data_IF_367618433670
#
_entry.id   IF_367618433670
#
_cell.length_a   1.000
_cell.length_b   1.000
_cell.length_c   1.000
_cell.angle_alpha   90.00
_cell.angle_beta   90.00
_cell.angle_gamma   90.00
#
_symmetry.space_group_name_H-M   'P 1'
#
loop_
_entity.id
_entity.type
_entity.pdbx_description
1 polymer ?
#
# COMPACT_ATOMS: atom_id res chain seq x y z
N UNK A 1 -14.52 -34.44 11.83
CA UNK A 1 -15.11 -33.11 12.16
C UNK A 1 -14.36 -32.40 10.91
N UNK A 2 -14.99 -32.31 9.83
CA UNK A 2 -14.84 -31.93 8.59
C UNK A 2 -14.83 -30.29 8.84
N UNK A 3 -13.30 -29.44 8.80
CA UNK A 3 -12.83 -28.67 8.85
C UNK A 3 -13.84 -27.76 7.33
N UNK A 4 -15.02 -26.85 7.35
CA UNK A 4 -15.16 -26.44 6.02
C UNK A 4 -14.59 -26.60 4.71
N UNK A 5 -14.97 -26.47 3.41
CA UNK A 5 -14.58 -26.42 2.22
C UNK A 5 -13.93 -24.80 2.66
N UNK A 6 -13.13 -24.54 2.46
CA UNK A 6 -12.34 -22.96 2.21
C UNK A 6 -12.61 -22.96 0.95
N UNK A 7 -13.36 -21.67 0.03
CA UNK A 7 -13.78 -21.53 -1.26
C UNK A 7 -12.55 -20.91 -1.43
N UNK A 8 -11.54 -21.12 -0.97
CA UNK A 8 -10.32 -20.39 -1.25
C UNK A 8 -8.84 -20.79 -0.57
N UNK A 9 -7.68 -21.30 -1.22
CA UNK A 9 -6.64 -21.62 -0.67
C UNK A 9 -5.54 -20.71 -0.35
N UNK A 10 -5.24 -20.51 0.42
CA UNK A 10 -4.22 -19.02 0.89
C UNK A 10 -2.90 -19.64 0.36
N UNK A 11 -2.49 -18.59 0.12
CA UNK A 11 -0.59 -18.52 -0.71
C UNK A 11 0.10 -17.53 0.32
N UNK A 12 1.60 -18.17 0.70
CA UNK A 12 2.45 -17.31 1.73
C UNK A 12 3.17 -16.66 0.27
N UNK A 13 3.39 -16.12 -0.23
CA UNK A 13 4.93 -15.42 -0.82
C UNK A 13 6.29 -14.90 0.31
N UNK A 14 7.33 -15.25 -0.63
CA UNK A 14 8.20 -14.99 0.47
C UNK A 14 8.67 -13.46 1.33
N UNK A 15 8.10 -12.18 0.65
CA UNK A 15 7.67 -11.56 0.96
C UNK A 15 6.49 -10.71 1.71
N UNK A 16 5.71 -11.84 1.70
CA UNK A 16 4.78 -11.58 2.64
C UNK A 16 5.18 -12.55 4.19
N UNK A 17 6.12 -13.22 3.87
CA UNK A 17 6.43 -13.83 5.51
C UNK A 17 7.65 -13.14 5.93
N UNK A 18 8.62 -12.43 5.16
CA UNK A 18 9.50 -11.25 5.39
C UNK A 18 8.24 -9.97 6.42
N UNK A 19 7.33 -9.74 5.37
CA UNK A 19 6.24 -8.61 6.48
C UNK A 19 5.69 -8.72 7.49
N UNK A 20 5.07 -10.50 7.57
CA UNK A 20 4.49 -10.55 9.03
C UNK A 20 5.94 -10.95 9.96
N UNK A 21 6.69 -11.31 9.63
CA UNK A 21 8.28 -11.70 10.34
C UNK A 21 8.22 -10.33 11.30
N UNK A 22 8.35 -9.38 10.43
CA UNK A 22 8.94 -7.80 10.27
C UNK A 22 7.87 -7.84 11.82
N UNK A 23 6.45 -7.53 11.27
CA UNK A 23 5.34 -6.81 12.42
C UNK A 23 5.34 -7.93 12.96
N UNK A 24 5.56 -8.88 13.51
CA UNK A 24 5.99 -9.53 14.81
C UNK A 24 6.92 -8.79 15.35
N UNK A 25 8.29 -9.04 14.73
CA UNK A 25 9.44 -8.05 15.80
C UNK A 25 8.44 -7.11 16.11
N UNK A 26 8.39 -5.82 15.47
CA UNK A 26 8.11 -4.61 15.68
C UNK A 26 6.85 -5.15 17.21
N UNK A 27 5.82 -5.26 17.26
CA UNK A 27 4.92 -6.42 18.05
C UNK A 27 5.76 -6.99 19.43
N UNK A 28 6.45 -7.37 19.19
CA UNK A 28 7.40 -8.11 20.72
C UNK A 28 8.14 -6.75 21.03
N UNK A 29 8.64 -6.15 20.05
CA UNK A 29 9.17 -4.79 20.53
C UNK A 29 8.60 -3.59 21.06
N UNK A 30 7.57 -3.48 20.49
CA UNK A 30 6.23 -2.42 21.50
C UNK A 30 6.26 -3.34 22.52
N UNK A 31 5.85 -4.85 23.03
CA UNK A 31 5.47 -5.37 23.97
C UNK A 31 6.83 -5.36 24.78
N UNK A 32 7.88 -4.91 24.78
CA UNK A 32 8.95 -5.22 25.73
C UNK A 32 9.02 -3.38 26.33
N UNK A 33 8.59 -2.51 25.34
CA UNK A 33 9.06 -1.29 25.29
C UNK A 33 7.65 -0.87 26.55
N UNK A 34 6.45 -1.42 26.68
CA UNK A 34 5.60 -1.09 27.07
C UNK A 34 5.92 -1.42 28.34
N UNK A 35 6.81 -2.61 28.87
CA UNK A 35 6.97 -3.28 30.06
C UNK A 35 8.09 -2.83 30.61
N UNK A 36 9.17 -2.06 29.97
CA UNK A 36 10.03 -0.91 30.90
C UNK A 36 9.68 0.65 30.70
N UNK A 37 9.63 0.83 31.90
CA UNK A 37 9.49 2.81 31.54
C UNK A 37 10.45 3.57 31.56
N UNK A 38 11.76 2.97 31.09
CA UNK A 38 12.98 3.37 30.94
C UNK A 38 12.93 3.31 29.12
N UNK A 39 12.57 2.60 28.23
CA UNK A 39 12.27 2.40 26.87
C UNK A 39 11.21 3.13 26.73
N UNK A 40 10.45 3.28 27.38
CA UNK A 40 8.68 4.42 27.17
C UNK A 40 9.06 5.67 27.73
N UNK A 41 10.12 6.01 27.98
CA UNK A 41 9.95 7.85 28.72
C UNK A 41 10.62 8.59 26.73
N UNK A 42 11.04 8.02 25.94
CA UNK A 42 11.54 8.38 24.55
C UNK A 42 10.23 8.73 24.13
N UNK A 43 9.87 7.26 23.48
CA UNK A 43 8.39 7.05 22.87
C UNK A 43 7.22 8.07 23.56
N UNK A 44 6.97 8.24 24.68
CA UNK A 44 6.18 9.41 25.50
C UNK A 44 6.26 10.90 24.92
N UNK A 45 7.60 11.54 24.55
CA UNK A 45 7.43 12.47 23.98
C UNK A 45 7.53 12.68 22.63
N UNK A 46 7.94 11.38 21.92
CA UNK A 46 7.73 11.17 20.74
C UNK A 46 6.27 11.24 20.17
N UNK A 47 5.46 10.95 21.23
CA UNK A 47 4.10 10.66 21.12
C UNK A 47 3.30 12.08 21.35
N UNK A 48 3.65 12.94 22.26
CA UNK A 48 3.06 14.32 22.25
C UNK A 48 3.75 15.23 21.06
N UNK A 49 4.53 14.98 20.04
CA UNK A 49 4.94 15.75 19.23
C UNK A 49 3.96 15.57 17.89
N UNK A 50 3.21 16.51 17.25
CA UNK A 50 2.28 16.66 16.43
C UNK A 50 2.68 16.17 15.13
N UNK A 51 3.73 16.76 14.87
CA UNK A 51 4.12 16.27 13.58
C UNK A 51 4.46 14.79 13.84
N UNK A 52 5.09 14.30 14.65
CA UNK A 52 5.37 12.82 14.50
C UNK A 52 3.71 12.02 14.86
N UNK A 53 3.10 12.09 15.48
CA UNK A 53 1.63 11.01 15.41
C UNK A 53 0.99 11.65 13.56
N UNK A 54 1.49 12.87 13.36
CA UNK A 54 0.50 12.97 12.55
C UNK A 54 1.28 12.24 10.94
N UNK A 55 2.68 12.22 11.19
CA UNK A 55 3.35 11.27 10.24
C UNK A 55 2.74 9.73 10.83
N UNK A 56 2.43 9.19 11.99
CA UNK A 56 2.65 7.72 12.41
C UNK A 56 1.36 7.74 11.84
N UNK A 57 -0.12 8.36 11.67
CA UNK A 57 -1.13 8.12 11.13
C UNK A 57 -1.51 7.58 9.55
N UNK A 58 -0.42 8.70 8.63
CA UNK A 58 -0.35 8.60 7.35
C UNK A 58 0.36 6.98 7.20
N UNK A 59 1.82 7.34 7.93
CA UNK A 59 2.12 5.53 7.63
C UNK A 59 1.53 4.10 7.88
N UNK A 60 0.61 4.54 9.37
CA UNK A 60 -0.56 3.31 9.36
C UNK A 60 -1.34 3.30 8.63
N UNK A 61 -1.76 4.11 8.13
CA UNK A 61 -3.00 3.91 7.27
C UNK A 61 -1.87 3.17 5.78
N UNK A 62 -0.56 3.35 4.99
CA UNK A 62 -0.20 2.57 4.30
C UNK A 62 0.36 1.20 4.68
N UNK A 63 0.60 0.67 5.89
CA UNK A 63 1.05 -0.47 6.50
C UNK A 63 -0.68 -1.35 6.54
N UNK A 64 -1.54 -0.70 7.10
CA UNK A 64 -3.20 -1.28 7.01
C UNK A 64 -3.40 -1.62 5.61
N UNK A 65 -2.96 -0.69 4.33
CA UNK A 65 -2.91 -1.10 2.86
C UNK A 65 -2.17 -2.44 2.54
N UNK A 66 -1.17 -2.59 2.53
CA UNK A 66 0.40 -3.28 2.70
C UNK A 66 0.25 -4.80 3.50
N UNK A 67 -0.48 -4.62 4.30
CA UNK A 67 -1.05 -5.68 5.04
C UNK A 67 -2.31 -6.37 4.38
N UNK A 68 -3.22 -5.53 4.91
CA UNK A 68 -4.43 -6.00 3.40
C UNK A 68 -3.69 -6.93 1.94
N UNK A 69 -2.63 -6.18 1.52
CA UNK A 69 -2.27 -6.93 0.56
C UNK A 69 -1.34 -7.64 0.24
N UNK A 70 -1.03 -8.26 1.55
CA UNK A 70 -0.10 -9.42 1.86
C UNK A 70 -0.32 -10.86 2.24
N UNK A 71 -1.59 -10.60 2.23
CA UNK A 71 -3.38 -11.48 2.59
C UNK A 71 -3.41 -12.13 0.75
N UNK A 72 -2.76 -13.18 0.40
CA UNK A 72 -2.68 -13.80 -0.42
C UNK A 72 -3.82 -14.67 -0.50
N UNK A 73 -4.28 -15.03 -1.51
CA UNK A 73 -5.52 -16.48 -1.68
C UNK A 73 -5.35 -16.83 -3.13
N UNK A 74 -5.42 -17.77 -3.29
CA UNK A 74 -6.60 -18.37 -4.43
C UNK A 74 -7.78 -18.61 -4.56
N UNK A 75 -8.79 -18.56 -5.04
CA UNK A 75 -10.44 -18.69 -5.42
C UNK A 75 -10.63 -20.07 -6.07
N UNK A 76 -11.43 -21.16 -5.39
CA UNK A 76 -11.84 -21.74 -6.06
C UNK A 76 -12.73 -21.52 -7.45
N UNK A 77 -12.23 -22.82 -8.28
CA UNK A 77 -13.14 -22.58 -9.35
C UNK A 77 -14.74 -23.57 -9.01
N UNK A 78 -15.23 -22.43 -10.52
CA UNK A 78 -16.78 -22.57 -9.76
C UNK A 78 -17.41 -24.25 -10.27
N UNK A 79 -16.61 -24.50 -11.14
CA UNK A 79 -17.04 -26.08 -11.68
C UNK A 79 -15.81 -26.88 -11.16
N UNK A 80 -15.34 -27.02 -10.17
CA UNK A 80 -14.64 -27.45 -9.30
C UNK A 80 -15.26 -29.06 -9.01
N UNK A 81 -15.03 -30.02 -9.04
CA UNK A 81 -15.52 -31.73 -8.47
C UNK A 81 -15.30 -31.34 -6.75
N UNK A 82 -16.15 -32.23 -5.96
CA UNK A 82 -15.96 -31.98 -4.67
C UNK A 82 -15.01 -32.54 -3.93
N UNK A 83 -14.41 -33.45 -5.20
CA UNK A 83 -13.11 -34.65 -4.24
C UNK A 83 -12.08 -34.40 -4.84
N UNK A 84 -12.35 -33.03 -5.25
CA UNK A 84 -10.63 -32.25 -5.97
C UNK A 84 -11.34 -31.23 -6.69
N UNK A 85 -10.72 -30.19 -5.35
CA UNK A 85 -10.93 -29.00 -5.61
C UNK A 85 -9.98 -28.19 -6.10
N UNK A 86 -10.17 -27.52 -7.49
CA UNK A 86 -9.16 -26.99 -8.68
C UNK A 86 -9.09 -25.30 -8.08
N UNK A 87 -8.43 -24.76 -8.18
CA UNK A 87 -7.76 -23.44 -7.44
C UNK A 87 -7.28 -22.37 -8.96
N UNK A 88 -7.92 -21.09 -8.83
CA UNK A 88 -7.12 -20.03 -9.98
C UNK A 88 -5.63 -19.91 -10.19
N UNK A 89 -5.42 -20.27 -11.11
CA UNK A 89 -3.80 -19.77 -11.11
C UNK A 89 -3.69 -18.20 -10.77
N UNK A 90 -4.05 -18.01 -10.82
CA UNK A 90 -4.57 -15.83 -10.76
C UNK A 90 -4.46 -15.74 -9.13
N UNK A 91 -3.46 -15.27 -8.20
CA UNK A 91 -3.15 -14.73 -6.84
C UNK A 91 -3.26 -13.84 -6.76
N UNK A 92 -4.30 -13.64 -5.64
CA UNK A 92 -4.84 -12.48 -5.83
C UNK A 92 -4.78 -12.13 -3.79
N UNK A 93 -4.96 -10.94 -3.32
CA UNK A 93 -5.00 -10.52 -2.47
C UNK A 93 -6.58 -10.02 -1.61
N UNK A 94 -6.84 -10.01 -0.15
CA UNK A 94 -7.95 -9.48 0.34
C UNK A 94 -7.89 -7.93 -0.11
N UNK A 95 -6.93 -7.37 -0.51
CA UNK A 95 -6.72 -5.56 -0.96
C UNK A 95 -7.33 -5.99 -2.71
N UNK A 96 -7.47 -6.72 -2.99
CA UNK A 96 -7.66 -6.98 -5.14
C UNK A 96 -9.54 -7.25 -4.46
N UNK A 97 -9.78 -8.33 -3.55
CA UNK A 97 -11.17 -8.20 -3.14
C UNK A 97 -11.88 -7.09 -3.06
N UNK A 98 -11.53 -6.09 -2.26
CA UNK A 98 -12.00 -5.19 -1.69
C UNK A 98 -12.05 -3.85 -2.91
N UNK A 99 -10.68 -3.68 -3.74
CA UNK A 99 -10.53 -3.33 -5.07
C UNK A 99 -11.38 -3.73 -6.29
N UNK A 100 -12.42 -5.19 -6.38
CA UNK A 100 -12.40 -5.29 -7.10
C UNK A 100 -13.09 -4.93 -8.49
N UNK A 101 -13.97 -3.94 -7.76
CA UNK A 101 -14.92 -2.75 -8.74
C UNK A 101 -13.50 -1.50 -9.04
N UNK A 102 -12.24 -1.30 -9.01
CA UNK A 102 -11.13 -0.63 -9.11
C UNK A 102 -10.44 -2.00 -10.60
N UNK A 103 -10.16 -3.02 -10.33
CA UNK A 103 -10.03 -3.93 -10.62
C UNK A 103 -10.37 -4.99 -11.87
N UNK A 104 -11.36 -5.27 -11.89
CA UNK A 104 -12.42 -5.46 -12.47
C UNK A 104 -12.65 -4.78 -13.90
N UNK A 105 -12.64 -3.63 -13.91
CA UNK A 105 -13.21 -2.27 -14.97
C UNK A 105 -12.25 -1.75 -15.51
N UNK A 106 -11.45 -3.08 -16.40
CA UNK A 106 -10.31 -2.41 -17.35
C UNK A 106 -10.41 -1.69 -18.69
N UNK A 107 -10.41 -0.58 -19.21
CA UNK A 107 -10.64 -0.18 -20.06
C UNK A 107 -9.68 -0.81 -21.45
N UNK A 108 -9.82 0.12 -22.70
CA UNK A 108 -9.18 -0.34 -24.34
C UNK A 108 -7.36 0.30 -23.87
N UNK A 109 -7.64 0.89 -23.37
CA UNK A 109 -6.10 1.88 -23.49
C UNK A 109 -6.16 2.89 -22.66
N UNK A 110 -5.12 4.09 -22.70
CA UNK A 110 -5.44 5.57 -21.58
C UNK A 110 -6.42 6.11 -21.44
N UNK A 111 -6.89 7.14 -20.77
CA UNK A 111 -7.96 8.01 -20.45
C UNK A 111 -6.87 8.84 -19.57
N UNK A 112 -7.41 10.29 -19.77
CA UNK A 112 -7.15 11.12 -18.90
C UNK A 112 -7.94 10.92 -17.40
N UNK A 113 -7.73 11.93 -16.01
CA UNK A 113 -7.98 11.67 -14.89
C UNK A 113 -9.55 12.02 -15.04
N UNK A 114 -10.25 11.54 -14.49
CA UNK A 114 -12.12 11.23 -14.37
C UNK A 114 -12.59 11.91 -16.01
N UNK A 115 -11.82 11.14 -16.80
CA UNK A 115 -12.59 11.50 -17.97
C UNK A 115 -13.86 10.41 -18.51
N UNK A 116 -13.96 10.85 -19.61
CA UNK A 116 -15.39 9.80 -20.10
C UNK A 116 -15.13 9.11 -21.76
N UNK A 117 -14.12 9.67 -22.20
CA UNK A 117 -13.70 9.05 -23.17
C UNK A 117 -11.92 8.81 -22.97
N UNK A 118 -12.06 7.65 -24.49
CA UNK A 118 -10.82 7.10 -24.41
C UNK A 118 -9.60 8.00 -24.67
N UNK A 119 -8.25 8.38 -24.59
CA UNK A 119 -7.32 9.20 -25.11
C UNK A 119 -6.96 9.30 -26.52
N UNK A 120 -7.09 8.33 -26.78
CA UNK A 120 -6.79 7.56 -28.68
C UNK A 120 -7.72 7.31 -29.31
N UNK A 121 -7.91 7.83 -30.16
CA UNK A 121 -8.96 8.28 -31.55
C UNK A 121 -9.09 6.91 -32.44
N UNK A 122 -10.35 6.47 -32.59
CA UNK A 122 -10.42 5.19 -33.23
C UNK A 122 -11.79 5.91 -34.08
N UNK A 123 -11.50 4.77 -35.16
CA UNK A 123 -12.72 4.76 -36.09
C UNK A 123 -14.39 4.31 -35.95
N UNK A 124 -14.77 5.85 -35.46
CA UNK A 124 -16.01 5.16 -34.80
C UNK A 124 -17.67 5.34 -35.49
N UNK A 125 -18.29 4.60 -35.64
CA UNK A 125 -19.53 4.62 -36.69
C UNK A 125 -20.39 5.54 -36.01
N UNK A 126 -20.46 6.66 -36.30
CA UNK A 126 -21.93 7.67 -36.33
C UNK A 126 -22.83 7.97 -37.20
N UNK A 127 -23.91 7.93 -37.61
CA UNK A 127 -24.54 8.20 -38.08
C UNK A 127 -25.09 7.76 -39.34
N UNK A 128 -23.69 6.48 -39.72
CA UNK A 128 -23.66 5.72 -40.44
C UNK A 128 -22.18 5.98 -41.35
N UNK A 129 -21.74 7.07 -40.95
CA UNK A 129 -20.22 7.61 -41.22
C UNK A 129 -19.43 6.99 -40.46
N UNK A 130 -18.27 6.91 -41.07
CA UNK A 130 -17.26 6.30 -39.97
C UNK A 130 -16.16 7.45 -40.13
N UNK A 131 -15.81 8.07 -38.52
CA UNK A 131 -15.60 9.57 -38.29
C UNK A 131 -14.09 8.51 -37.20
N UNK A 132 -12.95 9.23 -37.28
CA UNK A 132 -11.85 9.08 -36.50
C UNK A 132 -11.94 9.92 -34.94
N UNK A 133 -12.79 9.60 -34.40
CA UNK A 133 -13.10 10.37 -32.94
C UNK A 133 -12.54 9.53 -31.41
N UNK A 134 -12.59 10.05 -30.85
CA UNK A 134 -12.69 9.42 -29.02
C UNK A 134 -13.67 8.64 -28.65
N UNK A 135 -13.77 7.53 -28.94
CA UNK A 135 -14.46 6.75 -28.46
C UNK A 135 -14.75 6.89 -26.55
N UNK A 136 -16.02 7.10 -26.68
CA UNK A 136 -16.64 6.84 -24.83
C UNK A 136 -15.86 5.74 -24.27
N UNK A 137 -16.04 5.61 -23.00
CA UNK A 137 -14.67 4.94 -22.02
C UNK A 137 -16.43 3.83 -21.99
N UNK A 138 -15.89 2.83 -21.87
CA UNK A 138 -16.96 1.69 -21.18
C UNK A 138 -17.45 1.81 -19.70
N UNK A 139 -16.20 2.25 -18.84
CA UNK A 139 -16.90 2.51 -17.33
C UNK A 139 -16.49 3.61 -16.81
N UNK A 140 -15.77 3.95 -17.50
CA UNK A 140 -15.52 6.08 -16.96
C UNK A 140 -16.64 6.93 -17.16
N UNK A 141 -17.46 7.09 -16.37
CA UNK A 141 -18.26 7.82 -16.57
C UNK A 141 -19.45 7.46 -17.56
N UNK A 142 -19.70 6.08 -17.62
CA UNK A 142 -20.96 5.41 -18.53
C UNK A 142 -21.88 6.08 -17.64
N UNK A 143 -22.24 6.72 -16.88
CA UNK A 143 -24.01 6.52 -16.39
C UNK A 143 -24.65 7.71 -17.07
N UNK A 144 -23.22 8.91 -17.51
CA UNK A 144 -24.24 9.71 -18.09
C UNK A 144 -24.37 9.98 -19.49
N UNK A 145 -25.60 10.66 -19.40
CA UNK A 145 -25.76 10.56 -20.92
C UNK A 145 -25.08 11.70 -22.06
N UNK A 146 -24.43 12.71 -21.59
CA UNK A 146 -24.67 14.16 -21.94
C UNK A 146 -22.93 14.70 -21.73
N UNK A 147 -22.04 14.82 -22.18
CA UNK A 147 -21.07 15.69 -21.70
C UNK A 147 -20.89 16.84 -20.48
N UNK A 148 -21.96 17.65 -20.61
CA UNK A 148 -22.08 18.97 -19.70
C UNK A 148 -22.69 18.21 -18.70
N UNK A 149 -22.95 17.52 -17.95
CA UNK A 149 -23.46 16.62 -16.80
C UNK A 149 -22.35 16.17 -15.86
N UNK A 150 -20.72 16.17 -16.81
CA UNK A 150 -19.67 15.46 -16.16
C UNK A 150 -19.19 16.31 -14.95
N UNK A 151 -19.26 17.48 -14.88
CA UNK A 151 -18.77 18.49 -13.86
C UNK A 151 -19.81 18.32 -12.63
N UNK A 152 -21.09 19.03 -12.67
CA UNK A 152 -21.94 18.82 -12.00
C UNK A 152 -21.84 17.04 -10.61
N UNK A 153 -21.50 16.27 -11.82
CA UNK A 153 -21.40 14.93 -10.98
C UNK A 153 -20.57 14.47 -10.30
N UNK A 154 -19.35 14.99 -10.72
CA UNK A 154 -17.63 15.39 -9.93
C UNK A 154 -17.97 15.90 -9.12
N UNK A 155 -18.57 17.06 -8.79
CA UNK A 155 -19.18 17.86 -7.50
C UNK A 155 -19.62 17.12 -6.59
N UNK A 156 -20.68 16.46 -7.28
CA UNK A 156 -21.74 15.81 -6.14
C UNK A 156 -21.27 14.59 -5.44
N UNK A 157 -20.57 13.89 -6.48
CA UNK A 157 -20.03 12.75 -5.83
C UNK A 157 -18.78 13.49 -4.69
N UNK A 158 -18.08 14.36 -5.22
CA UNK A 158 -17.24 14.69 -4.08
C UNK A 158 -17.35 14.97 -3.03
N UNK A 159 -18.45 16.23 -2.91
CA UNK A 159 -19.19 16.24 -1.69
C UNK A 159 -19.83 15.77 -0.90
N UNK A 160 -20.52 14.72 -1.57
CA UNK A 160 -21.48 13.13 -1.11
C UNK A 160 -20.20 12.29 -0.47
N UNK A 161 -19.28 12.63 -1.00
CA UNK A 161 -17.90 11.44 -0.32
C UNK A 161 -17.20 12.12 0.76
N UNK A 162 -17.23 12.95 0.97
CA UNK A 162 -16.57 14.19 1.73
C UNK A 162 -17.48 14.15 2.69
N UNK A 163 -18.96 14.26 2.39
CA UNK A 163 -19.78 14.48 3.81
C UNK A 163 -19.93 13.08 4.28
N UNK A 164 -19.78 11.92 3.59
CA UNK A 164 -19.68 10.40 4.86
C UNK A 164 -18.62 10.47 5.11
N UNK A 165 -17.08 10.57 4.47
CA UNK A 165 -16.10 10.89 5.19
C UNK A 165 -16.29 11.75 6.53
N UNK A 166 -16.43 12.84 6.67
CA UNK A 166 -16.60 13.76 7.68
C UNK A 166 -17.78 12.90 8.40
N UNK A 167 -18.40 12.72 8.78
CA UNK A 167 -19.83 11.64 9.01
C UNK A 167 -18.93 10.34 10.26
N UNK A 168 -18.23 9.90 9.01
CA UNK A 168 -17.09 8.41 9.93
C UNK A 168 -16.04 9.38 10.60
N UNK A 169 -16.03 10.30 10.40
CA UNK A 169 -14.60 11.29 11.28
C UNK A 169 -15.52 11.57 12.70
N UNK A 170 -16.60 12.00 12.96
CA UNK A 170 -17.68 12.55 13.67
C UNK A 170 -17.69 10.82 14.75
N UNK A 171 -18.22 9.77 13.58
CA UNK A 171 -18.20 8.64 14.51
C UNK A 171 -16.98 8.26 15.59
N UNK A 172 -15.69 8.19 14.89
CA UNK A 172 -14.42 7.82 15.34
C UNK A 172 -14.02 8.84 16.47
N UNK A 173 -14.44 10.19 16.31
CA UNK A 173 -14.21 11.30 17.08
C UNK A 173 -15.19 11.20 18.55
N UNK A 174 -16.42 10.39 18.54
CA UNK A 174 -17.33 10.76 19.63
C UNK A 174 -17.05 9.24 20.05
N UNK A 175 -16.69 7.93 19.33
CA UNK A 175 -15.52 6.76 20.14
C UNK A 175 -14.58 7.15 20.71
N UNK A 176 -13.51 7.68 20.50
CA UNK A 176 -12.41 7.95 20.91
C UNK A 176 -12.43 8.85 22.50
N UNK A 177 -14.08 10.04 21.96
CA UNK A 177 -14.07 10.94 23.26
C UNK A 177 -14.94 9.68 23.91
N UNK A 178 -15.87 8.90 24.24
CA UNK A 178 -16.48 8.39 24.75
C UNK A 178 -15.39 6.95 25.83
N UNK A 179 -14.37 6.31 24.50
CA UNK A 179 -13.45 5.96 25.21
C UNK A 179 -12.69 6.13 26.15
N UNK A 180 -12.40 7.57 25.60
CA UNK A 180 -11.03 8.23 26.86
C UNK A 180 -11.80 8.50 27.92
N UNK A 181 -12.88 9.04 27.99
CA UNK A 181 -14.00 9.70 29.00
C UNK A 181 -14.30 8.41 30.08
N UNK A 182 -14.35 7.40 29.61
CA UNK A 182 -14.81 6.14 30.34
C UNK A 182 -13.21 5.39 31.22
N UNK A 183 -12.17 5.55 30.12
CA UNK A 183 -10.66 5.14 30.77
C UNK A 183 -10.44 6.31 32.03
N UNK A 184 -10.78 7.85 31.97
CA UNK A 184 -9.89 8.51 32.65
C UNK A 184 -11.66 8.79 33.69
N UNK A 185 -12.49 8.14 33.75
CA UNK A 185 -13.43 8.26 34.61
C UNK A 185 -13.68 10.06 34.65
N UNK A 186 -13.66 10.34 33.43
CA UNK A 186 -14.25 11.90 33.31
C UNK A 186 -15.77 12.31 32.52
N UNK A 187 -16.41 13.40 32.57
CA UNK A 187 -17.38 13.03 32.11
C UNK A 187 -17.30 13.78 30.26
N UNK A 188 -17.87 13.33 29.33
CA UNK A 188 -17.78 13.53 28.26
C UNK A 188 -17.50 14.98 27.62
N UNK A 189 -18.29 15.58 28.28
CA UNK A 189 -18.41 17.19 28.32
C UNK A 189 -16.86 18.21 28.66
N UNK A 190 -16.45 17.40 30.02
CA UNK A 190 -15.13 17.65 30.66
C UNK A 190 -13.69 17.37 30.02
N UNK A 191 -14.21 16.22 29.06
CA UNK A 191 -13.31 15.87 28.11
C UNK A 191 -13.04 16.77 26.52
N UNK A 192 -14.10 17.32 25.93
CA UNK A 192 -14.60 17.73 25.08
C UNK A 192 -14.06 19.34 25.53
N UNK A 193 -14.48 19.80 27.00
CA UNK A 193 -13.46 20.73 27.16
C UNK A 193 -11.84 21.12 27.03
N UNK A 194 -11.55 19.75 27.60
CA UNK A 194 -9.89 19.69 27.80
C UNK A 194 -9.30 19.42 26.25
N UNK A 195 -10.49 18.76 25.69
CA UNK A 195 -9.35 18.57 24.00
C UNK A 195 -9.64 20.12 23.47
N UNK A 196 -10.72 21.53 23.36
CA UNK A 196 -11.08 22.44 22.94
C UNK A 196 -9.62 22.97 23.74
N UNK A 197 -9.55 23.21 24.54
CA UNK A 197 -8.63 23.48 25.66
C UNK A 197 -6.47 22.67 25.20
N UNK A 198 -6.72 22.37 24.63
CA UNK A 198 -5.34 21.53 24.49
C UNK A 198 -4.84 21.23 25.26
N UNK A 199 -5.33 20.49 26.46
CA UNK A 199 -5.22 20.20 27.98
C UNK A 199 -5.08 18.52 27.92
N UNK A 200 -4.93 17.75 26.62
CA UNK A 200 -4.77 16.76 26.76
C UNK A 200 -3.19 16.25 26.70
N UNK A 201 -2.70 15.36 27.53
CA UNK A 201 -1.42 15.23 27.41
C UNK A 201 -0.56 14.14 26.20
N UNK A 202 -1.50 14.49 24.87
CA UNK A 202 -1.07 14.07 23.62
C UNK A 202 -1.73 14.38 22.70
N UNK A 203 -1.46 14.79 21.38
CA UNK A 203 -1.97 15.78 20.62
C UNK A 203 -3.19 15.52 19.71
N UNK A 204 -3.97 15.68 20.64
CA UNK A 204 -5.01 14.86 20.27
C UNK A 204 -5.95 15.91 19.22
N UNK A 205 -5.69 17.42 18.78
CA UNK A 205 -6.48 17.62 17.98
C UNK A 205 -6.08 17.13 16.68
N UNK A 206 -4.26 17.34 16.29
CA UNK A 206 -3.66 16.35 15.24
C UNK A 206 -4.26 15.51 14.72
N UNK A 207 -4.53 14.45 15.69
CA UNK A 207 -4.68 13.23 15.33
C UNK A 207 -6.22 13.22 15.13
N UNK A 208 -7.05 13.85 15.74
CA UNK A 208 -8.57 14.00 15.01
C UNK A 208 -8.81 14.61 14.01
N UNK A 209 -7.92 16.04 13.61
CA UNK A 209 -8.09 16.30 12.07
C UNK A 209 -7.33 15.59 11.11
N UNK A 210 -6.00 15.03 11.27
CA UNK A 210 -6.10 13.80 10.33
C UNK A 210 -6.56 12.78 10.19
N UNK A 211 -7.11 12.20 11.04
CA UNK A 211 -7.83 11.15 10.90
C UNK A 211 -9.39 11.68 10.11
N UNK A 212 -9.75 12.75 10.59
CA UNK A 212 -11.21 13.05 9.59
C UNK A 212 -10.48 13.45 8.86
N UNK A 213 -9.62 14.10 7.99
CA UNK A 213 -9.00 14.53 6.86
C UNK A 213 -8.82 13.32 5.67
N UNK A 214 -7.98 11.96 6.32
CA UNK A 214 -7.94 11.21 5.58
C UNK A 214 -9.61 10.34 5.48
N UNK A 215 -10.29 10.47 6.07
CA UNK A 215 -11.55 9.93 6.05
C UNK A 215 -12.51 10.54 5.25
N UNK A 216 -12.51 12.26 5.19
CA UNK A 216 -12.79 12.66 4.05
C UNK A 216 -12.42 12.42 2.82
N UNK A 217 -10.84 12.38 2.63
CA UNK A 217 -10.35 12.21 1.62
C UNK A 217 -10.58 10.81 0.96
N UNK A 218 -10.14 10.18 1.44
CA UNK A 218 -11.05 8.25 1.20
C UNK A 218 -12.11 8.48 0.61
N UNK A 219 -13.71 8.59 1.06
CA UNK A 219 -14.51 8.40 0.95
C UNK A 219 -14.83 9.36 0.00
N UNK A 220 -14.51 10.83 -0.62
CA UNK A 220 -14.36 11.48 -1.66
C UNK A 220 -13.59 10.79 -2.97
N UNK A 221 -12.52 9.99 -3.14
CA UNK A 221 -11.74 9.33 -3.74
C UNK A 221 -12.85 7.65 -4.20
N UNK A 222 -13.62 7.35 -3.16
CA UNK A 222 -14.39 5.98 -3.47
C UNK A 222 -15.52 6.30 -4.16
N UNK A 223 -16.60 7.53 -3.54
CA UNK A 223 -17.36 8.02 -4.20
C UNK A 223 -17.18 8.46 -5.95
N UNK A 224 -16.39 8.47 -6.12
CA UNK A 224 -15.41 9.41 -7.01
C UNK A 224 -15.13 7.98 -8.10
N UNK A 225 -14.58 6.90 -7.53
CA UNK A 225 -13.79 5.60 -8.24
C UNK A 225 -14.91 4.82 -8.57
N UNK A 226 -15.97 4.57 -7.89
CA UNK A 226 -17.14 4.24 -7.97
C UNK A 226 -17.50 4.27 -9.99
N UNK A 227 -17.46 5.76 -10.32
CA UNK A 227 -18.28 6.09 -11.19
C UNK A 227 -16.95 6.61 -12.34
N UNK A 228 -15.94 6.55 -11.98
CA UNK A 228 -14.59 7.18 -12.62
C UNK A 228 -13.63 6.36 -12.98
N UNK A 229 -12.34 6.28 -13.53
CA UNK A 229 -11.15 6.33 -13.37
C UNK A 229 -10.61 7.59 -12.70
N UNK A 230 -10.03 7.74 -11.80
CA UNK A 230 -10.09 9.29 -10.82
C UNK A 230 -8.59 9.48 -11.33
N UNK A 231 -7.64 8.45 -11.17
CA UNK A 231 -6.53 9.30 -11.81
C UNK A 231 -6.24 8.51 -13.34
N UNK A 232 -7.38 8.34 -13.85
CA UNK A 232 -7.14 7.53 -15.29
C UNK A 232 -6.94 6.11 -15.22
N UNK A 233 -6.37 5.65 -16.69
CA UNK A 233 -6.26 4.43 -16.63
C UNK A 233 -5.14 4.25 -17.76
N UNK A 234 -4.49 3.14 -17.43
CA UNK A 234 -2.40 3.24 -18.19
C UNK A 234 -2.72 2.72 -19.50
N UNK A 235 -1.67 1.78 -20.14
CA UNK A 235 -1.49 1.58 -21.72
C UNK A 235 -2.67 0.24 -22.05
N UNK A 236 -2.64 -0.49 -21.18
CA UNK A 236 -3.52 -1.78 -21.10
C UNK A 236 -4.85 -1.45 -20.17
N UNK A 237 -5.43 -0.39 -19.98
CA UNK A 237 -6.49 0.21 -19.64
C UNK A 237 -7.04 -0.27 -18.02
N UNK A 238 -5.75 -0.38 -17.44
CA UNK A 238 -5.88 -0.65 -16.18
C UNK A 238 -5.67 0.85 -15.55
N UNK A 239 -6.53 0.55 -14.00
CA UNK A 239 -7.10 1.86 -13.32
C UNK A 239 -5.71 2.20 -12.43
N UNK A 240 -5.30 3.46 -12.47
CA UNK A 240 -3.58 4.08 -12.26
C UNK A 240 -3.86 4.75 -10.53
N UNK A 241 -5.78 4.66 -10.33
CA UNK A 241 -5.67 4.68 -8.38
C UNK A 241 -5.59 3.17 -8.06
N UNK A 242 -5.89 2.25 -8.76
CA UNK A 242 -5.52 1.00 -8.15
C UNK A 242 -4.24 0.77 -8.18
N UNK A 243 -3.33 1.08 -9.41
CA UNK A 243 -1.79 0.48 -9.18
C UNK A 243 -1.50 1.21 -8.34
N UNK A 244 -1.32 2.46 -8.05
CA UNK A 244 -1.16 3.47 -7.16
C UNK A 244 -1.55 2.97 -5.57
N UNK A 245 -2.37 2.40 -5.11
CA UNK A 245 -2.45 1.74 -3.86
C UNK A 245 -2.05 0.41 -3.66
N UNK A 246 -1.68 -0.21 -4.83
CA UNK A 246 -1.25 -1.67 -5.21
C UNK A 246 0.27 -1.32 -4.47
N UNK A 247 0.87 -0.48 -5.23
CA UNK A 247 2.23 -0.12 -5.15
C UNK A 247 2.82 -0.01 -3.89
N UNK A 248 1.81 0.25 -2.33
CA UNK A 248 2.16 0.94 -1.38
C UNK A 248 2.49 0.02 -0.65
N UNK A 249 2.94 -1.88 -0.77
CA UNK A 249 3.09 -2.83 -0.70
C UNK A 249 4.73 -3.22 -1.24
N UNK A 250 4.43 -2.43 -2.17
CA UNK A 250 6.01 -2.77 -2.54
C UNK A 250 6.86 -1.86 -2.03
N UNK A 251 6.32 -0.91 -2.41
CA UNK A 251 7.22 0.31 -2.33
C UNK A 251 7.72 0.11 -0.21
N UNK A 252 6.87 -0.56 0.58
CA UNK A 252 7.27 -0.95 2.40
C UNK A 252 7.89 -1.80 1.89
N UNK A 253 8.25 -2.44 1.13
CA UNK A 253 8.55 -4.09 0.92
C UNK A 253 10.38 -3.37 0.67
N UNK A 254 10.17 -2.60 -0.25
CA UNK A 254 11.98 -2.14 -0.78
C UNK A 254 12.12 -1.38 0.20
N UNK A 255 11.24 -0.04 1.17
CA UNK A 255 12.22 0.85 1.84
C UNK A 255 12.33 -0.08 3.19
N UNK A 256 11.86 -1.05 3.26
CA UNK A 256 11.90 -1.76 5.07
C UNK A 256 12.89 -2.82 5.06
N UNK A 257 12.95 -3.86 3.75
CA UNK A 257 13.84 -5.07 3.49
C UNK A 257 15.13 -4.58 2.81
N UNK A 258 15.44 -3.18 2.04
CA UNK A 258 16.90 -2.79 2.04
C UNK A 258 17.54 -2.12 3.11
N UNK A 259 16.84 -1.46 3.65
CA UNK A 259 17.32 -0.91 5.10
C UNK A 259 17.49 -1.84 6.29
N UNK A 260 16.79 -3.22 6.16
CA UNK A 260 17.31 -4.29 6.75
C UNK A 260 18.73 -4.73 6.84
N UNK A 261 18.67 -4.90 5.42
CA UNK A 261 19.93 -5.50 4.66
C UNK A 261 21.38 -4.07 4.71
N UNK A 262 20.85 -3.08 4.79
CA UNK A 262 21.86 -2.17 4.80
C UNK A 262 22.64 -1.84 5.95
N UNK A 263 21.61 -1.90 7.02
CA UNK A 263 21.80 -1.73 8.26
C UNK A 263 23.16 -1.88 9.11
N UNK A 264 22.52 -3.40 8.98
CA UNK A 264 24.06 -4.33 9.47
C UNK A 264 25.14 -4.49 9.06
N UNK A 265 24.97 -4.06 7.36
CA UNK A 265 26.64 -4.34 6.89
C UNK A 265 27.23 -3.12 7.33
N UNK A 266 26.46 -1.69 7.22
CA UNK A 266 26.82 -0.29 7.58
C UNK A 266 27.39 -0.35 8.68
N UNK A 267 26.76 -0.57 9.54
CA UNK A 267 27.38 -1.00 11.35
C UNK A 267 28.51 -1.91 11.37
N UNK A 268 28.26 -3.03 10.54
CA UNK A 268 29.37 -4.01 10.80
C UNK A 268 30.74 -3.25 10.12
N UNK A 269 30.47 -2.78 9.26
CA UNK A 269 32.18 -2.20 8.34
C UNK A 269 32.35 -1.13 8.91
N UNK A 270 31.44 -0.40 9.58
CA UNK A 270 31.90 1.22 10.46
C UNK A 270 32.52 0.48 11.08
N UNK A 271 31.97 -0.24 12.20
CA UNK A 271 32.40 -0.47 13.85
C UNK A 271 33.83 -0.98 13.21
N UNK A 272 34.43 -2.19 12.29
CA UNK A 272 35.40 -2.76 12.15
C UNK A 272 36.48 -1.49 11.80
N UNK A 273 36.29 -1.12 10.71
CA UNK A 273 36.76 0.27 10.08
C UNK A 273 37.68 1.21 11.58
N UNK A 274 36.48 1.14 12.03
CA UNK A 274 36.91 1.95 13.53
C UNK A 274 37.59 1.50 14.51
N UNK A 275 37.29 0.10 14.64
CA UNK A 275 37.87 -0.56 15.82
C UNK A 275 39.19 -1.02 15.48
N UNK A 276 39.13 -1.40 14.04
CA UNK A 276 40.98 -2.35 13.95
C UNK A 276 41.71 -1.38 13.74
N UNK A 277 41.66 -0.45 12.88
CA UNK A 277 42.12 0.80 12.02
C UNK A 277 43.11 0.06 11.14
N UNK A 278 43.50 0.95 10.60
CA UNK A 278 44.70 0.21 9.51
C UNK A 278 44.29 -0.65 8.36
N UNK A 279 44.99 -1.41 8.08
CA UNK A 279 44.67 -2.87 6.99
C UNK A 279 42.89 -2.77 6.76
N UNK A 280 42.48 -2.95 7.81
CA UNK A 280 41.25 -3.55 7.95
C UNK A 280 40.68 -2.10 7.43
N UNK A 281 40.60 -0.89 7.87
CA UNK A 281 39.74 0.22 6.71
C UNK A 281 40.50 0.59 5.67
N UNK A 282 41.40 0.19 5.21
CA UNK A 282 41.84 0.20 3.76
C UNK A 282 40.94 -0.37 2.60
N UNK A 283 41.20 -2.11 3.14
CA UNK A 283 40.30 -2.95 2.01
C UNK A 283 38.70 -2.43 2.14
N UNK A 284 37.96 -2.39 3.53
CA UNK A 284 36.66 -1.37 3.44
C UNK A 284 36.73 -0.49 2.65
N UNK A 285 37.39 0.63 2.31
CA UNK A 285 37.41 2.05 1.86
C UNK A 285 37.76 1.71 0.40
N UNK A 286 38.41 0.71 0.10
CA UNK A 286 38.95 0.31 -1.50
C UNK A 286 37.56 -0.35 -2.03
N UNK A 287 36.93 -1.32 -0.69
CA UNK A 287 35.90 -2.24 -1.67
C UNK A 287 34.99 -1.17 -2.01
N UNK A 288 34.45 -0.38 -0.51
CA UNK A 288 33.36 0.75 -1.08
C UNK A 288 33.68 1.51 -2.13
N UNK A 289 34.99 2.19 -2.38
CA UNK A 289 35.28 2.74 -3.69
C UNK A 289 35.65 2.24 -4.68
N UNK A 290 35.13 1.24 -4.95
CA UNK A 290 35.70 -0.04 -6.13
C UNK A 290 33.94 -0.02 -6.72
N UNK A 291 33.44 -0.19 -5.98
CA UNK A 291 31.64 -0.58 -5.85
C UNK A 291 30.91 0.23 -6.51
N UNK A 292 31.32 2.04 -5.65
CA UNK A 292 31.03 3.47 -5.94
C UNK A 292 31.49 4.00 -7.35
N UNK A 293 32.39 3.07 -7.70
CA UNK A 293 33.01 3.45 -9.11
C UNK A 293 32.06 2.50 -10.56
N UNK A 294 31.50 1.71 -10.05
CA UNK A 294 30.08 1.50 -10.79
C UNK A 294 28.84 2.08 -10.90
N UNK A 295 28.46 2.26 -11.87
CA UNK A 295 27.25 2.97 -11.71
C UNK A 295 25.85 1.89 -11.18
N UNK A 296 25.56 2.74 -10.49
CA UNK A 296 24.32 1.85 -9.47
C UNK A 296 23.70 0.80 -10.42
N UNK A 297 22.53 1.36 -11.53
CA UNK A 297 21.71 1.44 -12.19
C UNK A 297 22.47 0.07 -12.97
N UNK A 298 23.76 -0.40 -13.53
CA UNK A 298 23.86 -1.21 -14.11
C UNK A 298 24.24 -2.28 -13.13
N UNK A 299 25.02 -1.76 -11.59
CA UNK A 299 24.97 -3.40 -10.89
C UNK A 299 23.90 -3.94 -10.45
N UNK A 300 22.62 -3.10 -10.22
CA UNK A 300 21.45 -3.91 -10.09
C UNK A 300 20.86 -4.84 -10.88
N UNK A 301 20.77 -3.95 -12.62
CA UNK A 301 20.37 -4.42 -13.62
C UNK A 301 21.10 -5.77 -13.95
N UNK A 302 22.74 -5.78 -13.60
CA UNK A 302 23.13 -7.11 -14.12
C UNK A 302 23.17 -8.40 -13.12
N UNK A 303 22.55 -7.71 -11.58
CA UNK A 303 22.45 -8.92 -10.49
C UNK A 303 20.84 -9.28 -10.53
N UNK A 304 20.03 -8.19 -10.77
CA UNK A 304 18.61 -9.03 -11.26
C UNK A 304 18.73 -10.13 -12.50
N UNK A 305 19.41 -9.90 -13.68
CA UNK A 305 19.78 -10.21 -14.80
C UNK A 305 20.04 -11.49 -14.41
N UNK A 306 21.09 -12.21 -13.80
CA UNK A 306 21.32 -13.18 -12.41
C UNK A 306 20.43 -14.14 -12.45
N UNK A 307 19.43 -13.28 -11.14
CA UNK A 307 18.32 -14.01 -10.57
C UNK A 307 17.14 -14.18 -11.60
N UNK A 308 16.90 -13.33 -12.75
CA UNK A 308 16.22 -13.81 -13.69
C UNK A 308 16.83 -14.94 -13.84
N UNK A 309 17.71 -15.56 -14.54
CA UNK A 309 18.19 -16.45 -15.68
C UNK A 309 18.09 -17.80 -14.23
N UNK A 310 18.45 -17.54 -13.27
CA UNK A 310 17.94 -18.70 -11.68
C UNK A 310 16.75 -19.20 -11.77
N UNK A 311 15.55 -17.76 -11.90
CA UNK A 311 14.70 -18.53 -11.97
C UNK A 311 13.49 -19.03 -13.15
N UNK A 312 14.39 -18.70 -14.22
CA UNK A 312 13.93 -19.62 -15.71
C UNK A 312 14.42 -21.04 -15.62
N UNK A 313 15.44 -20.95 -14.85
CA UNK A 313 16.86 -22.79 -14.58
C UNK A 313 16.13 -23.22 -13.92
N UNK A 314 14.72 -23.02 -12.93
CA UNK A 314 14.16 -23.40 -11.61
C UNK A 314 12.82 -23.32 -11.60
N UNK A 315 12.15 -23.75 -12.78
CA UNK A 315 10.50 -23.43 -12.86
C UNK A 315 9.86 -24.22 -12.15
N UNK A 316 10.31 -25.25 -11.01
CA UNK A 316 9.32 -26.27 -10.03
C UNK A 316 9.26 -26.11 -9.28
N UNK A 317 10.51 -24.73 -8.90
CA UNK A 317 10.16 -23.72 -7.53
C UNK A 317 9.47 -22.88 -7.21
N UNK A 318 8.91 -22.70 -9.08
CA UNK A 318 8.18 -20.99 -9.16
C UNK A 318 6.49 -21.09 -9.94
N UNK A 319 5.80 -21.65 -9.38
CA UNK A 319 4.73 -21.96 -10.64
C UNK A 319 4.27 -21.31 -10.60
N UNK A 320 3.97 -20.12 -10.00
CA UNK A 320 2.95 -18.87 -10.31
C UNK A 320 3.77 -18.06 -10.78
N UNK A 321 3.13 -16.92 -11.45
CA UNK A 321 3.68 -15.82 -11.93
C UNK A 321 3.85 -14.70 -10.79
N UNK A 322 3.01 -14.56 -9.87
CA UNK A 322 3.02 -14.08 -8.80
C UNK A 322 4.11 -14.23 -7.51
N UNK A 323 4.76 -15.83 -7.76
CA UNK A 323 5.45 -16.45 -6.93
C UNK A 323 6.91 -15.46 -7.58
N UNK A 324 7.22 -15.95 -8.87
CA UNK A 324 8.55 -15.49 -9.62
C UNK A 324 8.76 -13.61 -9.49
N UNK A 325 7.34 -12.70 -9.56
CA UNK A 325 7.91 -11.59 -9.66
C UNK A 325 7.85 -10.87 -7.93
N UNK A 326 7.41 -11.73 -6.72
CA UNK A 326 7.96 -11.87 -5.74
C UNK A 326 9.28 -12.00 -5.02
N UNK A 327 9.94 -13.11 -5.61
CA UNK A 327 11.18 -13.35 -5.36
C UNK A 327 12.14 -12.51 -6.32
N UNK A 328 12.08 -11.48 -7.86
CA UNK A 328 12.68 -10.67 -8.12
C UNK A 328 12.63 -9.42 -7.48
N UNK A 329 11.22 -9.03 -6.70
CA UNK A 329 11.33 -7.55 -5.91
C UNK A 329 12.44 -8.58 -4.68
N UNK A 330 12.25 -9.57 -3.62
CA UNK A 330 12.90 -10.08 -2.73
C UNK A 330 14.75 -9.94 -3.13
N UNK A 331 14.80 -9.62 -4.67
CA UNK A 331 16.29 -9.94 -4.84
C UNK A 331 16.69 -8.50 -4.97
N UNK A 332 15.95 -7.34 -5.67
CA UNK A 332 15.99 -6.20 -5.61
C UNK A 332 16.43 -5.50 -4.47
N UNK A 333 15.53 -5.82 -3.74
CA UNK A 333 15.73 -5.14 -2.60
C UNK A 333 17.37 -5.37 -1.78
N UNK A 334 17.79 -7.39 -1.61
CA UNK A 334 18.78 -7.39 -1.23
C UNK A 334 20.20 -6.83 -1.45
N UNK A 335 19.97 -6.83 -3.13
CA UNK A 335 20.69 -6.07 -4.16
C UNK A 335 21.13 -4.57 -3.65
N UNK A 336 19.79 -3.53 -3.95
CA UNK A 336 20.22 -2.35 -3.78
C UNK A 336 20.25 -2.02 -1.69
N UNK A 337 19.82 -3.08 -0.74
CA UNK A 337 20.47 -3.36 0.32
C UNK A 337 22.42 -3.54 0.12
N UNK A 338 22.84 -4.11 -0.32
CA UNK A 338 24.40 -4.27 -0.13
C UNK A 338 25.19 -3.28 -1.70
N UNK A 339 24.28 -2.92 -2.04
CA UNK A 339 25.04 -1.70 -3.15
C UNK A 339 24.58 -0.51 -2.53
#
# INVERSE_FOLDING_TARGET
MSFGAFSFMPVILWTDALIFALLAAVLVLVWLIRRQEHLRAPWRVVAQRPMAMGAALVLGGFVVIGLLDSLHYRAQLPDSPADAPQYSVEVLSVFDALADGLRARQEKTYSAPLAMQLYAKEFVQRDGVTVRDYPRLQYGGAHLAHADERLPDIARRTLAGAAQGALAGLLVFAGLAGWQARRSQVSVGAWLAAWRGGRLGWPARTVVLMVAAMLMLGGALMQLAAGYHVFGTDKVGQDVLYISLKSIRTGLVIGTLTTLVTLPLAIGFGIAAGYFRGWVDDVIQYLYTVLNSIPGVLLIAAAVLIVQVYIESNPDIFDTAAARADIRLLALCLIMGVT
#
